data_IF_121058070707
#
_entry.id   IF_121058070707
#
_cell.length_a   1.000
_cell.length_b   1.000
_cell.length_c   1.000
_cell.angle_alpha   90.00
_cell.angle_beta   90.00
_cell.angle_gamma   90.00
#
_symmetry.space_group_name_H-M   'P 1'
#
loop_
_entity.id
_entity.type
_entity.pdbx_description
1 polymer ?
#
# COMPACT_ATOMS: atom_id res chain seq x y z
N UNK A 1 -3.41 11.38 -8.56
CA UNK A 1 -2.50 10.66 -9.71
C UNK A 1 -1.15 11.53 -8.18
N UNK A 2 -1.11 11.07 -7.02
CA UNK A 2 0.45 11.37 -6.26
C UNK A 2 1.57 10.93 -6.80
N UNK A 3 1.65 9.65 -7.65
CA UNK A 3 2.83 8.90 -8.41
C UNK A 3 3.20 10.15 -9.30
N UNK A 4 2.63 11.33 -9.85
CA UNK A 4 3.36 12.47 -11.03
C UNK A 4 3.93 13.21 -10.16
N UNK A 5 3.47 13.89 -8.46
CA UNK A 5 4.45 14.81 -7.99
C UNK A 5 5.57 14.47 -6.98
N UNK A 6 5.85 12.87 -6.78
CA UNK A 6 6.83 12.74 -6.10
C UNK A 6 8.18 12.48 -6.99
N UNK A 7 8.27 12.69 -8.27
CA UNK A 7 9.40 11.94 -8.96
C UNK A 7 10.15 13.16 -9.78
N UNK A 8 9.13 14.22 -10.01
CA UNK A 8 9.68 15.48 -10.92
C UNK A 8 9.97 16.50 -9.96
N UNK A 9 10.96 16.78 -9.41
CA UNK A 9 11.55 18.20 -8.78
C UNK A 9 12.59 18.69 -9.90
N UNK A 10 12.19 19.26 -11.25
CA UNK A 10 12.78 19.86 -11.99
C UNK A 10 11.74 21.07 -12.49
N UNK A 11 12.58 22.25 -11.64
CA UNK A 11 12.26 23.30 -11.91
C UNK A 11 10.92 24.46 -11.14
N UNK A 12 10.59 23.96 -9.78
CA UNK A 12 9.78 24.72 -8.35
C UNK A 12 11.25 25.42 -7.89
N UNK A 13 10.93 26.07 -7.77
CA UNK A 13 11.96 27.29 -6.35
C UNK A 13 11.67 27.12 -5.45
N UNK A 14 12.53 27.05 -4.06
CA UNK A 14 11.76 26.59 -2.77
C UNK A 14 11.05 27.18 -2.29
N UNK A 15 9.65 27.51 -2.19
CA UNK A 15 8.68 28.22 -1.00
C UNK A 15 9.21 27.47 0.35
N UNK A 16 9.83 28.61 1.00
CA UNK A 16 9.76 28.25 2.43
C UNK A 16 8.47 28.77 2.99
N UNK A 17 7.69 28.85 2.54
CA UNK A 17 5.85 29.30 3.45
C UNK A 17 5.59 27.71 2.74
N UNK A 18 5.48 27.00 2.01
CA UNK A 18 4.99 25.70 1.56
C UNK A 18 5.39 24.84 2.04
N UNK A 19 6.83 24.69 2.30
CA UNK A 19 7.48 24.00 3.51
C UNK A 19 7.62 23.86 4.57
N UNK A 20 6.59 24.78 5.69
CA UNK A 20 6.57 25.16 6.53
C UNK A 20 5.67 23.87 7.12
N UNK A 21 6.18 23.84 8.73
CA UNK A 21 5.08 22.43 9.11
C UNK A 21 3.83 22.73 9.46
N UNK A 22 2.95 23.76 9.14
CA UNK A 22 1.51 23.80 9.08
C UNK A 22 0.78 22.94 7.78
N UNK A 23 1.72 23.44 6.90
CA UNK A 23 1.54 23.12 5.45
C UNK A 23 1.53 21.46 4.97
N UNK A 24 2.76 20.98 5.81
CA UNK A 24 2.77 19.40 5.82
C UNK A 24 2.20 18.78 6.78
N UNK A 25 1.78 19.34 7.95
CA UNK A 25 1.01 18.32 8.29
C UNK A 25 -0.69 18.38 7.90
N UNK A 26 -1.09 19.65 7.33
CA UNK A 26 -2.55 18.91 6.81
C UNK A 26 -2.52 18.21 5.45
N UNK A 27 -1.28 18.35 4.88
CA UNK A 27 -1.15 17.11 3.58
C UNK A 27 -0.93 15.88 3.83
N UNK A 28 -0.21 15.56 5.07
CA UNK A 28 -0.10 14.46 5.60
C UNK A 28 -1.41 14.17 6.17
N UNK A 29 -1.78 14.71 6.90
CA UNK A 29 -3.42 14.28 7.55
C UNK A 29 -4.58 13.80 6.36
N UNK A 30 -4.37 14.62 5.28
CA UNK A 30 -5.38 15.05 4.02
C UNK A 30 -4.85 13.21 3.90
N UNK A 31 -3.48 12.66 2.99
CA UNK A 31 -3.62 11.38 2.71
C UNK A 31 -3.57 10.41 3.75
N UNK A 32 -3.47 10.60 5.17
CA UNK A 32 -3.89 9.46 6.37
C UNK A 32 -5.60 9.33 6.22
N UNK A 33 -6.08 10.22 5.88
CA UNK A 33 -7.39 10.62 5.97
C UNK A 33 -8.21 9.46 4.57
N UNK A 34 -7.51 10.22 3.53
CA UNK A 34 -7.84 9.22 2.45
C UNK A 34 -7.77 7.85 2.28
N UNK A 35 -6.27 7.64 2.92
CA UNK A 35 -5.94 5.77 3.03
C UNK A 35 -6.64 5.52 4.25
N UNK A 36 -7.62 5.77 5.24
CA UNK A 36 -8.27 5.66 6.03
C UNK A 36 -9.77 5.18 5.36
N UNK A 37 -9.70 5.93 4.88
CA UNK A 37 -11.28 6.19 3.77
C UNK A 37 -11.48 5.02 3.02
N UNK A 38 -10.04 4.49 2.64
CA UNK A 38 -10.31 3.36 1.22
C UNK A 38 -9.70 2.43 1.81
N UNK A 39 -9.87 2.28 3.36
CA UNK A 39 -8.97 1.21 3.58
C UNK A 39 -9.55 -0.20 3.28
N UNK A 40 -8.48 -1.40 2.82
CA UNK A 40 -8.80 -2.29 1.71
C UNK A 40 -7.86 -3.22 2.23
N UNK A 41 -9.38 -4.67 2.31
CA UNK A 41 -8.63 -5.86 2.81
C UNK A 41 -9.17 -7.15 1.86
N UNK A 42 -9.10 -6.80 0.97
CA UNK A 42 -9.43 -7.64 -0.71
C UNK A 42 -8.19 -8.68 -0.51
N UNK A 43 -8.35 -9.94 -0.81
CA UNK A 43 -7.46 -10.87 -0.46
C UNK A 43 -6.52 -10.74 -1.95
N UNK A 44 -4.99 -10.59 -1.75
CA UNK A 44 -4.24 -10.49 -2.97
C UNK A 44 -4.03 -12.16 -2.77
N UNK A 45 -4.31 -12.49 -4.38
CA UNK A 45 -3.86 -13.92 -4.38
C UNK A 45 -2.21 -13.93 -4.67
N UNK A 46 -1.58 -15.24 -5.18
CA UNK A 46 0.13 -14.72 -5.41
C UNK A 46 -0.46 -15.74 -6.53
N UNK A 47 0.51 -15.97 -7.49
CA UNK A 47 1.18 -16.38 -8.59
C UNK A 47 2.53 -16.89 -8.39
N UNK A 48 2.62 -18.38 -9.46
CA UNK A 48 4.24 -18.40 -9.49
C UNK A 48 4.66 -17.64 -10.43
N UNK A 49 5.60 -17.02 -10.29
CA UNK A 49 6.48 -16.14 -11.71
C UNK A 49 7.69 -17.39 -12.40
N UNK A 50 7.53 -17.98 -13.28
CA UNK A 50 8.69 -19.02 -13.73
C UNK A 50 9.72 -18.13 -14.16
N UNK A 51 10.09 -17.10 -14.72
CA UNK A 51 11.20 -16.11 -14.92
C UNK A 51 11.99 -16.05 -13.24
N UNK A 52 11.50 -15.55 -12.92
CA UNK A 52 12.00 -14.97 -11.39
C UNK A 52 12.30 -15.73 -10.58
N UNK A 53 11.64 -17.36 -10.70
CA UNK A 53 11.12 -18.10 -9.99
C UNK A 53 10.64 -18.34 -8.34
N UNK A 54 9.70 -17.64 -8.47
CA UNK A 54 8.99 -16.51 -6.83
C UNK A 54 7.68 -16.39 -7.17
N UNK A 55 6.98 -16.70 -5.88
CA UNK A 55 5.88 -15.84 -6.13
C UNK A 55 5.39 -14.70 -6.24
N UNK A 56 4.77 -14.22 -7.06
CA UNK A 56 4.45 -12.70 -7.56
C UNK A 56 3.27 -11.81 -6.87
N UNK A 57 2.96 -11.35 -5.94
CA UNK A 57 1.21 -10.81 -5.63
C UNK A 57 0.77 -10.27 -7.26
N UNK A 58 -0.36 -10.86 -7.20
CA UNK A 58 -1.76 -10.49 -8.63
C UNK A 58 -2.66 -9.31 -7.88
N UNK A 59 -2.04 -7.79 -8.11
CA UNK A 59 -2.64 -6.69 -7.66
C UNK A 59 -3.74 -6.28 -8.52
N UNK A 60 -4.40 -7.21 -9.64
CA UNK A 60 -5.62 -7.20 -10.09
C UNK A 60 -7.07 -7.40 -9.89
N UNK A 61 -7.34 -6.68 -8.85
CA UNK A 61 -8.36 -7.25 -7.56
C UNK A 61 -9.42 -6.32 -7.54
N UNK A 62 -10.68 -6.52 -7.18
CA UNK A 62 -11.51 -5.68 -6.93
C UNK A 62 -11.76 -5.23 -5.28
N UNK A 63 -11.72 -3.50 -5.45
CA UNK A 63 -11.82 -3.28 -4.33
C UNK A 63 -12.86 -3.12 -3.36
N UNK A 64 -12.76 -2.71 -2.02
CA UNK A 64 -14.27 -2.71 -1.73
C UNK A 64 -13.97 -1.82 -0.29
N UNK A 65 -14.76 -0.68 0.11
CA UNK A 65 -14.90 0.51 1.39
C UNK A 65 -14.71 -0.28 2.38
N UNK A 66 -14.73 -0.03 3.44
CA UNK A 66 -14.83 -0.66 5.25
C UNK A 66 -13.83 0.07 6.61
N UNK A 67 -14.31 -0.15 7.75
CA UNK A 67 -14.25 0.84 8.61
C UNK A 67 -12.60 0.35 8.89
N UNK A 68 -11.68 1.52 8.88
CA UNK A 68 -10.36 1.43 9.05
C UNK A 68 -9.81 0.98 10.16
N UNK A 69 -10.93 1.13 11.71
CA UNK A 69 -10.30 0.79 13.03
C UNK A 69 -10.53 -0.65 13.46
N UNK A 70 -11.69 -0.93 12.73
CA UNK A 70 -11.72 -2.79 12.88
C UNK A 70 -10.74 -3.53 12.18
N UNK A 71 -10.25 -3.03 10.64
CA UNK A 71 -9.05 -3.52 10.01
C UNK A 71 -7.52 -3.32 10.83
N UNK A 72 -7.28 -2.05 11.94
CA UNK A 72 -6.42 -2.17 12.16
C UNK A 72 -5.86 -2.77 13.20
N UNK A 73 -7.04 -3.23 14.40
CA UNK A 73 -7.04 -4.05 15.57
C UNK A 73 -7.26 -5.24 15.23
N UNK A 74 -7.98 -5.52 13.91
CA UNK A 74 -7.36 -7.23 13.29
C UNK A 74 -6.03 -7.63 12.89
N UNK A 75 -5.42 -6.88 12.18
CA UNK A 75 -4.39 -6.63 11.70
C UNK A 75 -3.43 -6.71 12.75
N UNK A 76 -3.40 -6.31 14.01
CA UNK A 76 -2.51 -6.55 14.99
C UNK A 76 -2.33 -7.73 15.60
N UNK A 77 -3.72 -8.38 15.47
CA UNK A 77 -3.72 -9.68 16.12
C UNK A 77 -3.62 -10.96 15.39
N UNK A 78 -3.43 -10.40 14.46
CA UNK A 78 -2.85 -11.86 13.17
C UNK A 78 -1.97 -11.61 12.04
N UNK A 79 -1.18 -10.82 12.90
CA UNK A 79 0.60 -10.69 12.31
C UNK A 79 0.79 -11.99 11.54
N UNK A 80 1.49 -12.58 10.60
CA UNK A 80 1.83 -13.12 10.08
C UNK A 80 3.43 -12.48 9.88
N UNK A 81 4.16 -13.63 10.37
CA UNK A 81 5.74 -13.81 10.86
C UNK A 81 6.57 -14.27 9.83
N UNK A 82 5.80 -15.50 8.89
CA UNK A 82 6.71 -16.25 8.27
C UNK A 82 6.05 -16.60 6.70
N UNK A 83 6.68 -15.84 5.86
CA UNK A 83 6.00 -16.40 4.73
C UNK A 83 6.96 -16.14 3.59
N UNK A 84 7.41 -17.45 2.93
CA UNK A 84 8.63 -17.93 2.02
C UNK A 84 8.43 -17.73 0.69
N UNK A 85 8.28 -16.84 -0.10
CA UNK A 85 8.00 -16.56 -1.35
C UNK A 85 8.98 -17.91 -2.74
N UNK A 86 9.98 -17.75 -2.13
CA UNK A 86 10.89 -19.30 -2.87
C UNK A 86 10.37 -20.41 -3.15
N UNK A 87 9.20 -21.02 -2.43
CA UNK A 87 8.86 -22.39 -2.39
C UNK A 87 7.67 -22.09 -3.18
N UNK A 88 7.95 -23.20 -4.55
CA UNK A 88 6.62 -23.48 -5.50
C UNK A 88 6.01 -24.43 -4.87
N UNK A 89 4.58 -24.43 -4.71
CA UNK A 89 3.44 -25.20 -4.71
C UNK A 89 2.43 -25.63 -5.46
N UNK A 90 2.96 -27.11 -5.98
CA UNK A 90 2.12 -27.37 -7.10
C UNK A 90 0.76 -27.70 -7.39
N UNK A 91 -0.37 -27.34 -7.88
CA UNK A 91 -1.75 -27.62 -7.67
C UNK A 91 -1.97 -29.05 -7.48
N UNK A 92 -2.30 -29.41 -5.98
CA UNK A 92 -3.25 -30.62 -5.84
C UNK A 92 -2.59 -31.69 -4.97
N UNK A 93 -1.36 -31.24 -4.40
CA UNK A 93 -1.72 -31.88 -2.83
C UNK A 93 -2.86 -31.41 -1.83
#
# INVERSE_FOLDING_TARGET
>A
MLRKRAWYAEGYEFDREMMNIDHIDHCIDSIRQSLMCSADVTPLTWAWDEEDQMLEPVAAITHTCRDFDAVREWAKENIVREFDTSVHVEPGV
#
